data_IF_167739087620
#
_entry.id   IF_167739087620
#
_cell.length_a   1.000
_cell.length_b   1.000
_cell.length_c   1.000
_cell.angle_alpha   90.00
_cell.angle_beta   90.00
_cell.angle_gamma   90.00
#
_symmetry.space_group_name_H-M   'P 1'
#
loop_
_entity.id
_entity.type
_entity.pdbx_description
1 polymer ?
#
# COMPACT_ATOMS: atom_id res chain seq x y z
N UNK A 1 2.97 -16.71 -20.78
CA UNK A 1 2.92 -17.66 -21.73
C UNK A 1 4.04 -18.66 -21.98
N UNK A 2 2.90 -19.90 -21.06
CA UNK A 2 4.41 -20.89 -21.24
C UNK A 2 4.11 -22.02 -22.86
N UNK A 3 5.41 -22.31 -23.06
CA UNK A 3 5.07 -22.77 -24.06
C UNK A 3 6.11 -24.42 -23.44
N UNK A 4 5.19 -25.75 -23.34
CA UNK A 4 5.72 -26.33 -22.77
C UNK A 4 5.63 -27.54 -24.08
N UNK A 5 6.93 -27.86 -24.36
CA UNK A 5 6.86 -29.39 -24.98
C UNK A 5 7.34 -29.91 -24.12
N UNK A 6 7.07 -31.52 -24.37
CA UNK A 6 7.70 -32.72 -23.90
C UNK A 6 8.95 -33.76 -24.44
N UNK A 7 9.12 -32.96 -26.02
CA UNK A 7 9.64 -33.91 -26.88
C UNK A 7 10.46 -32.68 -27.32
N UNK A 8 11.79 -33.14 -27.73
CA UNK A 8 12.95 -32.42 -28.78
C UNK A 8 12.30 -31.98 -30.11
N UNK A 9 11.99 -31.06 -30.93
CA UNK A 9 11.32 -30.72 -32.42
C UNK A 9 12.19 -31.64 -32.72
N UNK A 10 11.74 -32.39 -34.57
CA UNK A 10 12.84 -33.46 -34.88
C UNK A 10 13.16 -32.27 -35.99
N UNK A 11 12.42 -31.18 -36.13
CA UNK A 11 13.24 -29.74 -37.27
C UNK A 11 13.91 -29.01 -36.81
N UNK A 12 15.10 -29.28 -35.64
CA UNK A 12 16.05 -28.46 -34.63
C UNK A 12 17.26 -29.19 -35.66
N UNK A 13 17.54 -28.22 -36.21
CA UNK A 13 19.09 -28.07 -37.28
C UNK A 13 20.57 -27.49 -36.58
N UNK A 14 19.93 -27.28 -34.88
CA UNK A 14 21.80 -26.88 -34.39
C UNK A 14 21.58 -28.12 -33.77
N UNK A 15 23.03 -28.61 -34.02
CA UNK A 15 23.79 -30.13 -33.22
C UNK A 15 23.78 -29.61 -31.89
N UNK A 16 24.08 -30.20 -31.30
CA UNK A 16 25.03 -30.69 -30.09
C UNK A 16 24.48 -31.44 -29.17
N UNK A 17 23.26 -31.39 -28.23
CA UNK A 17 22.28 -31.82 -26.57
C UNK A 17 21.32 -30.87 -26.59
N UNK A 18 20.15 -31.36 -26.01
CA UNK A 18 19.25 -30.70 -25.51
C UNK A 18 18.68 -31.95 -24.36
N UNK A 19 18.40 -30.85 -23.01
CA UNK A 19 17.50 -31.39 -22.05
C UNK A 19 16.41 -30.61 -22.15
N UNK A 20 15.62 -31.42 -21.78
CA UNK A 20 14.05 -31.02 -21.27
C UNK A 20 14.08 -31.65 -19.44
N UNK A 21 13.15 -30.59 -18.91
CA UNK A 21 12.87 -30.88 -17.24
C UNK A 21 11.78 -30.73 -16.97
N UNK A 22 10.85 -31.80 -16.97
CA UNK A 22 9.75 -32.03 -16.81
C UNK A 22 9.03 -31.99 -15.32
N UNK A 23 8.67 -30.59 -15.06
CA UNK A 23 8.28 -30.37 -13.69
C UNK A 23 7.07 -30.57 -13.04
N UNK A 24 6.37 -31.53 -14.29
CA UNK A 24 5.10 -31.87 -13.09
C UNK A 24 4.37 -32.84 -12.21
N UNK A 25 6.05 -33.22 -12.52
CA UNK A 25 5.95 -34.55 -11.24
C UNK A 25 7.03 -34.64 -10.37
N UNK A 26 7.66 -33.50 -10.43
CA UNK A 26 8.58 -33.30 -9.60
C UNK A 26 8.44 -33.54 -8.13
N UNK A 27 7.20 -32.69 -8.00
CA UNK A 27 7.06 -32.81 -6.40
C UNK A 27 5.61 -33.92 -6.12
N UNK A 28 6.47 -34.75 -5.68
CA UNK A 28 5.59 -36.09 -5.02
C UNK A 28 5.14 -36.09 -3.56
N UNK A 29 5.84 -35.45 -2.80
CA UNK A 29 5.86 -35.42 -1.26
C UNK A 29 4.91 -33.92 -0.69
N UNK A 30 4.17 -34.67 0.45
CA UNK A 30 2.89 -33.17 1.27
C UNK A 30 3.86 -32.25 0.87
N UNK A 31 2.87 -31.10 -0.09
CA UNK A 31 3.70 -29.53 0.12
C UNK A 31 3.13 -29.20 0.91
N UNK A 32 4.08 -28.37 1.57
CA UNK A 32 3.72 -27.28 2.53
C UNK A 32 2.42 -26.32 2.39
N UNK A 33 1.79 -26.19 2.58
CA UNK A 33 0.47 -25.75 1.98
C UNK A 33 0.43 -24.12 2.46
N UNK A 34 0.74 -23.59 1.15
CA UNK A 34 0.98 -22.29 0.54
C UNK A 34 -0.48 -21.36 1.08
N UNK A 35 -0.22 -20.17 2.25
CA UNK A 35 -0.98 -19.23 2.91
C UNK A 35 -0.87 -18.63 1.90
N UNK A 36 -2.21 -17.98 1.21
CA UNK A 36 -2.33 -16.99 0.12
C UNK A 36 -3.19 -16.04 1.01
N UNK A 37 -2.65 -15.13 1.51
CA UNK A 37 -3.82 -13.92 1.91
C UNK A 37 -4.27 -12.95 0.98
N UNK A 38 -5.74 -12.84 1.09
CA UNK A 38 -6.35 -11.78 0.05
C UNK A 38 -6.90 -10.46 1.31
N UNK A 39 -6.77 -9.70 0.56
CA UNK A 39 -6.86 -8.38 1.43
C UNK A 39 -7.61 -7.62 0.01
N UNK A 40 -8.65 -6.65 0.53
CA UNK A 40 -9.92 -6.16 -0.04
C UNK A 40 -10.11 -4.54 0.39
N UNK A 41 -9.90 -3.19 -0.28
CA UNK A 41 -10.14 -2.02 0.25
C UNK A 41 -10.06 -1.15 -0.87
N UNK A 42 -10.35 0.13 -0.16
CA UNK A 42 -10.42 1.17 -1.24
C UNK A 42 -9.16 1.76 -1.70
N UNK A 43 -9.41 2.00 -3.41
CA UNK A 43 -8.12 2.64 -3.84
C UNK A 43 -8.67 4.23 -3.93
N UNK A 44 -7.67 4.95 -4.46
CA UNK A 44 -7.91 6.24 -4.71
C UNK A 44 -7.17 6.26 -6.24
N UNK A 45 -8.11 7.47 -7.12
CA UNK A 45 -8.36 7.53 -8.34
C UNK A 45 -6.28 7.79 -8.80
N UNK A 46 -5.71 8.19 -8.16
CA UNK A 46 -4.17 7.96 -8.30
C UNK A 46 -3.33 6.96 -8.20
N UNK A 47 -4.49 5.63 -7.93
CA UNK A 47 -3.62 4.24 -8.27
C UNK A 47 -3.43 4.19 -9.35
N UNK A 48 -2.75 3.33 -10.05
CA UNK A 48 -2.41 2.77 -11.15
C UNK A 48 -3.10 1.47 -11.21
N UNK A 49 -3.44 0.71 -10.99
CA UNK A 49 -4.66 -0.64 -11.08
C UNK A 49 -5.87 0.07 -10.96
N UNK A 50 -6.68 -0.91 -11.73
CA UNK A 50 -8.45 -0.13 -11.59
C UNK A 50 -8.90 -1.86 -10.73
N UNK A 51 -10.00 -0.83 -10.48
CA UNK A 51 -11.09 -1.87 -9.55
C UNK A 51 -11.01 -3.43 -9.88
N UNK A 52 -11.64 -4.19 -9.07
CA UNK A 52 -11.77 -5.34 -9.39
C UNK A 52 -10.86 -6.51 -10.02
N UNK A 53 -9.57 -6.11 -9.76
CA UNK A 53 -8.35 -6.61 -10.43
C UNK A 53 -7.81 -7.76 -9.35
N UNK A 54 -6.88 -8.45 -9.35
CA UNK A 54 -6.56 -9.64 -8.51
C UNK A 54 -5.21 -8.76 -8.65
N UNK A 55 -4.43 -8.41 -7.61
CA UNK A 55 -3.01 -7.87 -7.70
C UNK A 55 -1.78 -8.78 -6.85
N UNK A 56 -1.20 -9.01 -7.19
CA UNK A 56 0.21 -9.61 -6.28
C UNK A 56 0.66 -8.52 -5.51
N UNK A 57 1.05 -8.42 -4.56
CA UNK A 57 1.66 -7.75 -3.66
C UNK A 57 3.08 -7.79 -2.86
N UNK A 58 4.06 -7.69 -3.55
CA UNK A 58 5.24 -8.15 -3.04
C UNK A 58 6.16 -6.59 -2.08
N UNK A 59 5.55 -5.81 -1.83
CA UNK A 59 6.12 -4.55 -1.16
C UNK A 59 4.98 -3.48 -0.99
N UNK A 60 5.56 -2.86 0.08
CA UNK A 60 4.46 -1.20 0.52
C UNK A 60 4.77 -0.67 -0.74
N UNK A 61 5.88 -0.50 -0.97
CA UNK A 61 6.05 0.97 -2.34
C UNK A 61 5.13 0.45 -3.43
N UNK A 62 5.27 -0.52 -3.89
CA UNK A 62 3.87 -1.28 -4.81
C UNK A 62 2.79 -0.78 -4.41
N UNK A 63 2.29 -1.62 -2.99
CA UNK A 63 0.69 -0.86 -2.70
C UNK A 63 0.53 0.26 -3.14
N UNK A 64 1.45 0.91 -2.69
CA UNK A 64 1.27 2.62 -2.87
C UNK A 64 1.27 3.14 -4.32
N UNK A 65 1.79 2.92 -5.23
CA UNK A 65 1.87 3.06 -6.68
C UNK A 65 0.41 2.23 -6.87
N UNK A 66 0.18 0.95 -6.93
CA UNK A 66 -0.76 0.35 -7.39
C UNK A 66 -2.19 0.65 -7.12
N UNK A 67 -2.85 1.20 -5.65
CA UNK A 67 -3.53 1.84 -4.87
C UNK A 67 -3.81 3.04 -4.73
N UNK A 68 -2.83 4.07 -4.54
CA UNK A 68 -2.86 5.38 -4.75
C UNK A 68 -2.21 5.54 -2.93
N UNK A 69 -1.18 6.28 -2.84
CA UNK A 69 -0.56 6.83 -1.58
C UNK A 69 -1.33 7.22 -0.68
N UNK A 70 -1.67 6.80 0.52
CA UNK A 70 -2.92 7.35 1.10
C UNK A 70 -3.62 6.45 1.46
N UNK A 71 -4.19 5.15 0.53
CA UNK A 71 -5.32 4.74 0.09
C UNK A 71 -5.54 3.96 1.33
N UNK A 72 -6.71 3.31 2.09
CA UNK A 72 -7.27 2.36 2.50
C UNK A 72 -6.36 0.61 2.49
N UNK A 73 -6.66 0.54 1.16
CA UNK A 73 -5.71 -0.74 0.73
C UNK A 73 -4.31 -0.59 0.68
N UNK A 74 -3.40 0.63 0.42
CA UNK A 74 -2.51 0.49 0.52
C UNK A 74 -1.72 0.74 1.56
N UNK A 75 -2.21 0.98 2.90
CA UNK A 75 -2.49 1.13 4.15
C UNK A 75 -2.77 -0.26 5.02
N UNK A 76 -3.46 -0.96 4.36
CA UNK A 76 -3.48 -2.58 4.91
C UNK A 76 -2.44 -2.91 4.44
N UNK A 77 -2.04 -3.23 3.31
CA UNK A 77 -0.80 -3.72 2.71
C UNK A 77 0.64 -3.15 3.69
N UNK A 78 0.56 -2.44 3.59
CA UNK A 78 1.40 -1.62 4.44
C UNK A 78 1.84 -2.38 5.96
N UNK A 79 0.59 -2.34 6.73
CA UNK A 79 0.06 -3.30 8.22
C UNK A 79 0.20 -4.34 8.19
N UNK A 80 -0.06 -5.37 6.93
CA UNK A 80 0.61 -6.61 6.87
C UNK A 80 1.75 -7.08 6.38
N UNK A 81 2.54 -6.68 5.58
CA UNK A 81 3.67 -6.57 4.93
C UNK A 81 4.36 -6.40 6.34
N UNK A 82 4.42 -5.07 7.43
CA UNK A 82 5.33 -4.98 8.74
C UNK A 82 4.69 -6.53 9.49
N UNK A 83 3.98 -6.99 8.94
CA UNK A 83 3.86 -8.07 10.15
C UNK A 83 4.28 -9.59 9.63
N UNK A 84 3.94 -9.77 8.44
CA UNK A 84 4.35 -11.04 7.54
C UNK A 84 4.50 -10.90 5.92
N UNK A 85 5.84 -11.13 5.73
CA UNK A 85 6.50 -11.03 5.00
C UNK A 85 6.75 -12.38 3.74
N UNK A 86 6.54 -13.46 4.53
CA UNK A 86 6.66 -14.70 4.06
C UNK A 86 5.35 -15.33 3.22
N UNK A 87 4.49 -15.16 3.92
CA UNK A 87 3.11 -15.37 3.26
C UNK A 87 2.66 -14.53 1.82
N UNK A 88 2.19 -15.36 0.91
CA UNK A 88 1.95 -14.37 -0.43
C UNK A 88 0.64 -13.55 -0.26
N UNK A 89 0.97 -12.26 -0.61
CA UNK A 89 -0.12 -11.30 -0.62
C UNK A 89 -0.52 -10.66 -1.64
N UNK A 90 -1.72 -11.26 -2.02
CA UNK A 90 -2.63 -10.87 -2.84
C UNK A 90 -3.79 -9.93 -2.71
N UNK A 91 -4.11 -8.58 -3.32
CA UNK A 91 -5.11 -7.52 -3.08
C UNK A 91 -6.21 -7.03 -4.44
N UNK A 92 -7.60 -7.11 -3.74
CA UNK A 92 -8.69 -6.44 -4.82
C UNK A 92 -8.53 -5.25 -4.32
N UNK A 93 -8.28 -4.07 -5.68
CA UNK A 93 -8.90 -2.73 -5.00
C UNK A 93 -10.45 -2.63 -5.43
N UNK A 94 -11.52 -2.13 -4.53
CA UNK A 94 -12.68 -1.07 -4.74
C UNK A 94 -12.56 0.20 -5.44
N UNK A 95 -13.51 0.94 -5.81
CA UNK A 95 -13.24 2.38 -6.25
C UNK A 95 -14.42 2.84 -5.06
N UNK A 96 -13.97 3.80 -4.69
CA UNK A 96 -15.25 4.74 -3.26
C UNK A 96 -16.48 4.98 -4.20
N UNK A 97 -17.40 4.16 -3.47
CA UNK A 97 -18.77 4.76 -3.60
C UNK A 97 -19.08 6.41 -3.49
N UNK A 98 -19.73 6.64 -5.24
CA UNK A 98 -19.81 8.60 -5.30
C UNK A 98 -21.09 8.47 -4.62
N UNK A 99 -21.88 7.71 -3.28
CA UNK A 99 -22.82 8.26 -2.46
C UNK A 99 -22.40 7.94 -0.86
N UNK A 100 -21.11 7.55 -1.08
CA UNK A 100 -20.24 7.87 0.26
C UNK A 100 -20.10 9.19 0.75
N UNK A 101 -20.17 9.49 1.79
CA UNK A 101 -19.78 10.77 2.98
C UNK A 101 -18.31 10.52 3.11
N UNK A 102 -16.95 11.65 2.54
CA UNK A 102 -15.68 11.66 3.58
C UNK A 102 -16.18 12.03 4.89
N UNK A 103 -15.36 11.23 5.53
CA UNK A 103 -14.85 11.47 7.17
C UNK A 103 -14.35 12.62 7.03
N UNK A 104 -15.02 13.27 8.70
CA UNK A 104 -14.39 14.71 8.41
C UNK A 104 -14.54 14.70 9.77
N UNK A 105 -13.38 15.76 10.10
CA UNK A 105 -13.08 15.79 12.21
C UNK A 105 -12.69 17.21 12.45
N UNK A 106 -12.79 17.97 12.81
CA UNK A 106 -12.61 19.20 13.17
C UNK A 106 -11.86 19.45 14.46
N UNK A 107 -10.86 20.25 14.24
CA UNK A 107 -10.04 20.47 15.06
C UNK A 107 -9.83 21.56 15.28
N UNK A 108 -9.87 22.71 16.69
CA UNK A 108 -10.02 23.71 16.42
C UNK A 108 -8.81 24.23 17.68
N UNK A 109 -7.90 24.98 16.91
CA UNK A 109 -6.91 25.60 18.35
C UNK A 109 -7.57 26.63 18.67
N UNK A 110 -7.56 27.14 20.19
CA UNK A 110 -8.15 28.19 20.46
C UNK A 110 -7.11 29.25 21.42
N UNK A 111 -6.99 30.72 21.34
CA UNK A 111 -6.19 31.21 22.32
C UNK A 111 -4.77 31.89 21.82
N UNK A 112 -3.97 32.30 21.69
CA UNK A 112 -2.52 32.70 21.87
C UNK A 112 -1.69 31.47 22.50
N UNK A 113 -0.46 31.31 22.27
CA UNK A 113 0.40 30.57 23.24
C UNK A 113 0.63 30.82 24.34
N UNK A 114 0.87 30.57 25.71
CA UNK A 114 1.20 30.92 26.06
C UNK A 114 2.73 30.60 27.01
N UNK A 115 3.39 29.73 26.50
CA UNK A 115 4.38 29.27 26.34
C UNK A 115 5.30 29.19 25.03
N UNK A 116 6.07 28.63 24.92
CA UNK A 116 7.16 27.89 23.51
C UNK A 116 7.23 26.52 24.18
N UNK A 117 6.85 25.98 22.73
CA UNK A 117 6.76 23.91 22.84
C UNK A 117 6.73 23.44 21.38
N UNK A 118 5.70 22.32 21.65
CA UNK A 118 6.23 21.73 20.28
C UNK A 118 4.34 20.83 20.67
N UNK A 119 3.47 21.73 19.44
CA UNK A 119 2.24 20.90 19.45
C UNK A 119 2.43 19.31 18.76
N UNK A 120 1.99 18.24 19.52
CA UNK A 120 1.98 16.56 18.47
C UNK A 120 0.64 16.50 18.78
N UNK A 121 -0.22 16.13 17.32
CA UNK A 121 -0.88 16.18 16.98
C UNK A 121 -1.44 14.46 16.29
N UNK A 122 -2.00 13.50 16.26
CA UNK A 122 -1.71 12.72 15.62
C UNK A 122 -3.35 12.33 15.19
N UNK A 123 -2.96 12.01 13.39
CA UNK A 123 -4.21 11.90 12.58
C UNK A 123 -3.93 10.79 11.88
N UNK A 124 -5.12 9.82 11.93
CA UNK A 124 -4.82 8.52 11.52
C UNK A 124 -3.74 7.70 11.80
N UNK A 125 -3.50 7.72 13.38
CA UNK A 125 -2.34 6.95 13.52
C UNK A 125 -0.66 7.95 13.12
N UNK A 126 -0.84 8.50 12.24
CA UNK A 126 0.15 9.37 11.84
C UNK A 126 0.58 10.55 12.63
N UNK A 127 1.66 10.81 13.15
CA UNK A 127 1.97 11.83 14.11
C UNK A 127 2.85 12.95 13.38
N UNK A 128 2.26 14.64 13.41
CA UNK A 128 2.15 15.82 13.33
C UNK A 128 3.00 16.45 14.41
N UNK A 129 4.15 17.43 13.78
CA UNK A 129 4.45 17.95 14.72
C UNK A 129 4.77 19.48 14.13
N UNK A 130 3.97 20.72 15.32
CA UNK A 130 5.09 21.87 15.09
C UNK A 130 5.03 22.54 16.11
N UNK A 131 6.43 23.61 15.90
CA UNK A 131 6.86 24.43 16.77
C UNK A 131 5.31 25.08 16.87
N UNK A 132 5.73 25.92 18.29
CA UNK A 132 4.71 27.12 18.96
C UNK A 132 5.84 27.86 19.55
N UNK A 133 6.01 29.31 18.99
CA UNK A 133 6.62 30.33 19.96
C UNK A 133 5.49 30.97 20.88
N UNK A 134 6.15 31.41 22.31
CA UNK A 134 5.30 32.24 22.91
C UNK A 134 4.30 33.61 22.42
N UNK A 135 3.77 33.43 22.61
CA UNK A 135 2.50 34.60 21.94
C UNK A 135 2.73 34.00 20.58
N UNK A 136 2.19 33.22 20.34
CA UNK A 136 1.52 32.79 18.87
C UNK A 136 0.31 32.42 18.54
N UNK A 137 -0.06 32.92 17.41
CA UNK A 137 -1.64 33.73 17.15
C UNK A 137 -1.99 32.00 16.84
N UNK A 138 -3.55 31.48 17.31
CA UNK A 138 -4.05 30.24 17.03
C UNK A 138 -4.22 30.34 15.75
N UNK A 139 -4.16 31.48 14.44
CA UNK A 139 -4.28 31.26 13.52
C UNK A 139 -3.46 30.70 12.49
N UNK A 140 -1.98 31.12 13.25
CA UNK A 140 -0.54 30.84 12.84
C UNK A 140 -0.34 29.45 13.23
N UNK A 141 -0.38 28.96 14.38
CA UNK A 141 -0.47 27.30 14.85
C UNK A 141 -1.01 26.35 13.88
N UNK A 142 -2.46 26.75 13.40
CA UNK A 142 -3.49 26.06 12.92
C UNK A 142 -2.99 26.24 11.18
N UNK A 143 -2.27 27.15 10.96
CA UNK A 143 -2.36 27.28 9.59
C UNK A 143 -0.13 26.16 8.88
N UNK A 144 0.53 26.34 10.39
CA UNK A 144 1.26 25.62 10.56
C UNK A 144 1.16 24.10 10.74
N UNK A 145 -0.05 23.20 11.21
CA UNK A 145 -0.27 22.32 11.53
C UNK A 145 -0.69 21.71 9.78
N UNK A 146 -1.82 22.70 9.36
CA UNK A 146 -2.13 22.02 8.46
C UNK A 146 -1.18 22.52 6.85
N UNK A 147 0.15 22.80 6.91
CA UNK A 147 0.75 22.75 6.30
C UNK A 147 1.54 21.57 6.06
N UNK A 148 1.98 21.11 7.46
CA UNK A 148 3.06 19.58 7.77
C UNK A 148 1.71 18.58 7.30
N UNK A 149 0.67 18.16 7.53
CA UNK A 149 0.10 17.35 7.32
C UNK A 149 -0.24 17.56 5.67
N UNK A 150 -0.45 18.53 4.80
CA UNK A 150 -0.23 18.80 3.35
C UNK A 150 1.14 18.16 2.88
N UNK A 151 1.66 18.33 3.98
CA UNK A 151 3.20 18.22 3.06
C UNK A 151 3.53 16.33 3.02
N UNK A 152 2.59 15.79 3.68
CA UNK A 152 2.79 14.25 4.06
C UNK A 152 1.69 13.42 2.66
N UNK A 153 2.76 13.23 1.82
CA UNK A 153 1.77 12.34 0.67
C UNK A 153 1.43 11.09 0.61
N UNK A 154 1.58 10.42 2.05
CA UNK A 154 1.09 9.08 2.32
C UNK A 154 0.34 9.75 3.43
N UNK A 155 -0.63 10.45 4.04
CA UNK A 155 -1.31 11.39 4.47
C UNK A 155 -2.72 10.20 4.78
N UNK A 156 -3.44 9.98 5.38
CA UNK A 156 -4.63 9.02 4.58
C UNK A 156 -6.15 9.86 4.31
N UNK A 157 -6.19 9.70 3.10
CA UNK A 157 -7.72 10.47 2.35
C UNK A 157 -8.50 9.49 1.98
#
# INVERSE_FOLDING_TARGET
MAISFNEIPSNNRVPVFFVEFDTTRAQQGPTLQEYKVLLIGNRLAGGTKPAGQLDLVTGESQAKKFYGAGSMLAKMAEAFLANNRVNSLTCIAVDDDGAAVAADATLTITGPATDAGTLSVKVAGTRYRVGVADADADTAIAAALVAEVNADPDRQV
#
